data_IF_660365012091
#
_entry.id   IF_660365012091
#
_cell.length_a   1.000
_cell.length_b   1.000
_cell.length_c   1.000
_cell.angle_alpha   90.00
_cell.angle_beta   90.00
_cell.angle_gamma   90.00
#
_symmetry.space_group_name_H-M   'P 1'
#
loop_
_entity.id
_entity.type
_entity.pdbx_description
1 polymer ?
#
# COMPACT_ATOMS: atom_id res chain seq x y z
N UNK A 1 5.55 -16.64 4.51
CA UNK A 1 4.91 -15.80 4.27
C UNK A 1 5.32 -15.35 3.07
N UNK A 2 4.80 -14.71 2.12
CA UNK A 2 4.70 -14.45 0.63
C UNK A 2 5.35 -12.56 1.35
N UNK A 3 6.47 -12.72 0.91
CA UNK A 3 7.41 -11.26 0.38
C UNK A 3 7.21 -11.20 -0.85
N UNK A 4 5.91 -10.32 -1.45
CA UNK A 4 6.05 -9.91 -2.62
C UNK A 4 7.42 -8.71 -2.65
N UNK A 5 7.63 -9.23 -4.29
CA UNK A 5 8.83 -7.86 -4.45
C UNK A 5 8.06 -6.78 -4.47
N UNK A 6 8.81 -5.57 -4.62
CA UNK A 6 8.41 -4.54 -4.91
C UNK A 6 8.10 -4.38 -6.48
N UNK A 7 8.84 -4.89 -7.40
CA UNK A 7 7.86 -5.08 -8.68
C UNK A 7 6.62 -5.72 -8.75
N UNK A 8 6.16 -6.85 -7.72
CA UNK A 8 5.10 -7.48 -7.09
C UNK A 8 4.01 -5.97 -6.83
N UNK A 9 4.53 -5.51 -5.83
CA UNK A 9 3.64 -4.26 -5.18
C UNK A 9 3.71 -3.29 -6.55
N UNK A 10 4.13 -2.84 -7.29
CA UNK A 10 4.14 -1.77 -8.28
C UNK A 10 3.38 -2.49 -9.25
N UNK A 11 3.40 -3.33 -9.83
CA UNK A 11 2.01 -4.31 -10.61
C UNK A 11 0.87 -4.12 -9.74
N UNK A 12 0.78 -4.56 -8.62
CA UNK A 12 -0.53 -4.40 -8.24
C UNK A 12 -1.13 -2.87 -7.88
N UNK A 13 -0.16 -1.92 -7.59
CA UNK A 13 -0.77 -0.91 -7.24
C UNK A 13 -0.73 0.12 -8.89
N UNK A 14 -0.36 -0.15 -9.61
CA UNK A 14 -0.70 0.17 -11.03
C UNK A 14 -1.31 -0.36 -11.93
N UNK A 15 -2.24 -1.82 -11.71
CA UNK A 15 -2.77 -2.27 -11.96
C UNK A 15 -4.26 -1.86 -12.92
N UNK A 16 -4.85 -1.08 -12.02
CA UNK A 16 -5.66 -0.19 -12.40
C UNK A 16 -5.37 1.20 -13.36
N UNK A 17 -4.03 1.48 -13.95
CA UNK A 17 -3.62 2.43 -15.10
C UNK A 17 -4.28 2.25 -16.33
N UNK A 18 -4.95 3.32 -16.85
CA UNK A 18 -6.04 2.45 -17.91
C UNK A 18 -3.94 2.99 -19.23
N UNK A 19 -4.19 2.45 -20.25
CA UNK A 19 -2.95 2.52 -21.30
C UNK A 19 -2.93 3.73 -21.85
N UNK A 20 -1.63 4.94 -21.57
CA UNK A 20 -1.15 5.97 -21.59
C UNK A 20 -1.51 7.18 -20.37
N UNK A 21 -2.18 6.31 -19.23
CA UNK A 21 -1.94 7.29 -18.38
C UNK A 21 -0.51 7.50 -17.45
N UNK A 22 -0.31 8.10 -16.39
CA UNK A 22 0.49 8.02 -15.58
C UNK A 22 0.51 7.18 -14.57
N UNK A 23 1.79 6.12 -14.38
CA UNK A 23 1.47 5.25 -13.21
C UNK A 23 0.96 5.79 -11.73
N UNK A 24 0.75 5.54 -10.90
CA UNK A 24 0.16 5.53 -9.77
C UNK A 24 1.66 6.09 -8.48
N UNK A 25 2.73 4.68 -9.15
CA UNK A 25 3.64 4.47 -8.38
C UNK A 25 4.79 3.91 -9.39
N UNK A 26 6.14 5.19 -9.27
CA UNK A 26 7.02 4.83 -9.90
C UNK A 26 8.26 4.74 -9.47
N UNK A 27 8.34 4.86 -7.93
CA UNK A 27 9.54 4.34 -7.33
C UNK A 27 9.34 3.57 -6.57
N UNK A 28 9.96 2.53 -5.84
CA UNK A 28 10.14 1.53 -4.21
C UNK A 28 9.69 2.43 -3.51
N UNK A 29 10.49 3.86 -3.47
CA UNK A 29 10.10 5.15 -2.46
C UNK A 29 8.54 5.56 -1.75
N UNK A 30 8.28 5.64 -3.10
CA UNK A 30 6.29 6.02 -2.62
C UNK A 30 5.95 4.50 -2.09
N UNK A 31 5.95 3.26 -2.66
CA UNK A 31 5.55 1.70 -1.79
C UNK A 31 5.89 2.25 0.31
N UNK A 32 7.15 2.27 -0.05
CA UNK A 32 7.80 2.24 1.06
C UNK A 32 6.96 2.89 1.87
N UNK A 33 6.99 4.54 1.76
CA UNK A 33 6.16 5.59 2.36
C UNK A 33 4.54 5.31 2.66
N UNK A 34 3.97 4.71 1.43
CA UNK A 34 2.75 4.27 1.52
C UNK A 34 2.79 3.53 3.02
N UNK A 35 3.70 2.54 2.69
CA UNK A 35 3.15 1.50 3.53
C UNK A 35 3.61 1.62 5.12
N UNK A 36 4.29 2.75 5.47
CA UNK A 36 5.11 3.39 6.49
C UNK A 36 3.89 4.24 7.18
N UNK A 37 2.69 5.33 6.03
CA UNK A 37 1.75 5.39 6.44
C UNK A 37 0.47 4.71 7.24
N UNK A 38 0.27 3.79 6.53
CA UNK A 38 -0.18 2.42 6.51
C UNK A 38 -0.26 1.97 8.06
N UNK A 39 1.11 1.35 8.13
CA UNK A 39 1.22 0.86 9.24
C UNK A 39 1.60 2.16 10.56
N UNK A 40 1.31 3.37 10.18
CA UNK A 40 1.02 4.45 11.43
C UNK A 40 -0.58 4.25 11.85
N UNK A 41 -1.13 4.58 10.99
CA UNK A 41 -2.61 4.46 11.06
C UNK A 41 -3.24 2.80 12.01
N UNK A 42 -2.54 2.00 11.79
CA UNK A 42 -2.94 0.52 12.22
C UNK A 42 -2.27 0.75 13.68
N UNK A 43 -1.20 1.08 14.09
CA UNK A 43 -1.00 1.62 15.06
C UNK A 43 -1.85 2.61 16.02
N UNK A 44 -2.16 3.91 15.18
CA UNK A 44 -2.87 4.54 15.92
C UNK A 44 -4.30 3.82 16.11
N UNK A 45 -4.74 2.58 16.02
CA UNK A 45 -5.87 1.68 16.27
C UNK A 45 -6.81 1.73 14.98
N UNK A 46 -6.39 1.87 14.05
CA UNK A 46 -7.11 1.89 12.60
C UNK A 46 -7.02 -0.24 12.46
N UNK A 47 -8.35 -0.24 12.20
CA UNK A 47 -8.81 -1.48 11.69
C UNK A 47 -7.63 -2.32 10.74
N UNK A 48 -7.04 -3.57 10.62
CA UNK A 48 -6.35 -3.83 9.42
C UNK A 48 -7.25 -4.97 8.52
N UNK A 49 -7.22 -4.57 7.21
CA UNK A 49 -8.27 -5.18 6.54
C UNK A 49 -7.88 -6.17 6.27
N UNK A 50 -6.64 -6.98 6.18
CA UNK A 50 -6.01 -8.58 6.33
C UNK A 50 -6.01 -8.96 7.69
N UNK A 51 -5.84 -10.11 7.75
CA UNK A 51 -6.09 -11.27 9.10
C UNK A 51 -4.83 -10.88 9.91
N UNK A 52 -5.26 -10.49 11.39
CA UNK A 52 -4.06 -9.46 12.36
C UNK A 52 -3.25 -11.10 13.12
N UNK A 53 -3.26 -11.75 12.38
CA UNK A 53 -2.40 -13.31 13.27
C UNK A 53 -1.07 -12.63 13.75
N UNK A 54 -0.81 -11.98 15.00
CA UNK A 54 -0.02 -11.38 15.49
C UNK A 54 1.14 -10.72 14.70
N UNK A 55 0.82 -10.61 13.55
CA UNK A 55 1.77 -9.79 12.69
C UNK A 55 2.25 -8.31 12.76
N UNK A 56 3.37 -7.80 12.67
CA UNK A 56 3.99 -6.61 12.78
C UNK A 56 2.71 -5.38 11.77
N UNK A 57 2.42 -4.55 12.48
CA UNK A 57 2.10 -3.67 11.72
C UNK A 57 2.34 -3.20 10.18
N UNK A 58 3.50 -3.04 9.96
CA UNK A 58 4.64 -3.07 9.00
C UNK A 58 3.97 -4.29 7.75
N UNK A 59 4.00 -5.51 8.33
CA UNK A 59 4.00 -6.53 7.57
C UNK A 59 2.22 -6.32 7.50
N UNK A 60 1.34 -6.19 7.96
CA UNK A 60 -0.49 -6.13 7.65
C UNK A 60 -0.09 -5.26 6.41
N UNK A 61 0.43 -3.82 6.68
CA UNK A 61 0.37 -2.73 5.50
C UNK A 61 0.06 -3.52 4.07
N UNK A 62 1.75 -4.16 3.83
CA UNK A 62 2.63 -4.71 2.68
C UNK A 62 1.06 -5.56 2.46
N UNK A 63 0.44 -6.17 3.13
CA UNK A 63 -0.25 -7.77 2.77
C UNK A 63 -1.71 -7.17 2.33
N UNK A 64 -2.10 -5.61 3.07
CA UNK A 64 -3.24 -4.93 2.23
C UNK A 64 -2.70 -4.57 1.26
N UNK A 65 -1.69 -3.73 0.90
CA UNK A 65 -1.59 -2.80 0.05
C UNK A 65 -1.21 -4.53 -1.38
N UNK A 66 -0.57 -5.50 -1.17
CA UNK A 66 -0.50 -6.40 -2.12
C UNK A 66 -2.05 -7.20 -2.87
N UNK A 67 -2.86 -7.19 -1.62
CA UNK A 67 -4.59 -7.60 -1.69
C UNK A 67 -4.66 -6.85 -2.17
N UNK A 68 -4.38 -5.51 -2.72
CA UNK A 68 -5.66 -4.53 -3.26
C UNK A 68 -6.21 -3.75 -2.29
N UNK A 69 -6.08 -3.91 -0.89
CA UNK A 69 -7.39 -3.47 0.19
C UNK A 69 -7.15 -2.14 0.51
N UNK A 70 -5.78 -1.84 0.05
CA UNK A 70 -5.10 -0.38 0.35
C UNK A 70 -4.81 0.10 -0.93
N UNK A 71 -5.15 1.38 -1.13
CA UNK A 71 -4.82 2.65 -2.40
C UNK A 71 -3.76 3.45 -2.11
N UNK A 72 -2.98 3.48 -3.30
CA UNK A 72 -1.89 5.14 -3.04
C UNK A 72 -2.71 6.20 -3.96
N UNK A 73 -3.16 6.98 -2.95
CA UNK A 73 -3.96 8.02 -3.47
C UNK A 73 -2.77 9.40 -3.53
N UNK A 74 -2.71 10.33 -4.31
CA UNK A 74 -1.84 11.29 -4.48
C UNK A 74 -2.27 12.58 -3.24
N UNK A 75 -1.03 13.57 -2.99
CA UNK A 75 -1.39 14.29 -1.66
C UNK A 75 -2.30 15.31 -2.00
N UNK A 76 -3.34 15.30 -3.48
CA UNK A 76 -4.08 16.21 -4.03
C UNK A 76 -5.29 16.10 -3.12
N UNK A 77 -5.87 14.68 -2.52
CA UNK A 77 -6.95 14.49 -1.86
C UNK A 77 -7.15 14.87 -0.29
N UNK A 78 -5.81 15.51 0.10
CA UNK A 78 -5.67 15.84 1.54
C UNK A 78 -6.30 16.92 1.62
N UNK A 79 -6.36 18.15 0.53
CA UNK A 79 -6.74 19.76 1.03
C UNK A 79 -7.91 19.64 1.15
N UNK A 80 -9.37 19.08 1.05
CA UNK A 80 -10.31 19.16 1.60
C UNK A 80 -11.22 19.34 2.92
#
# INVERSE_FOLDING_TARGET
MIHPSYTDLMAVVNSEVEPGEQPVVQSRYSIVLACAKRARQIIAGSEPLVESKGKKPLSLAVEELYSGKVKIVGDEEDEN
#
